data_IF_769059947902
#
_entry.id   IF_769059947902
#
_cell.length_a   1.000
_cell.length_b   1.000
_cell.length_c   1.000
_cell.angle_alpha   90.00
_cell.angle_beta   90.00
_cell.angle_gamma   90.00
#
_symmetry.space_group_name_H-M   'P 1'
#
loop_
_entity.id
_entity.type
_entity.pdbx_description
1 polymer ?
#
# COMPACT_ATOMS: atom_id res chain seq x y z
N UNK A 1 15.56 -0.99 -35.82
CA UNK A 1 15.38 -2.17 -35.21
C UNK A 1 16.30 -2.22 -34.01
N UNK A 2 16.47 -2.14 -32.68
CA UNK A 2 17.11 -2.73 -31.99
C UNK A 2 16.40 -3.09 -31.43
N UNK A 3 17.18 -4.95 -31.30
CA UNK A 3 16.50 -6.21 -30.39
C UNK A 3 17.50 -5.96 -29.15
N UNK A 4 16.49 -5.29 -28.56
CA UNK A 4 17.07 -5.38 -26.92
C UNK A 4 17.90 -6.73 -26.36
N UNK A 5 18.95 -6.87 -26.56
CA UNK A 5 19.25 -8.38 -25.88
C UNK A 5 19.41 -8.61 -24.42
N UNK A 6 18.15 -9.68 -24.50
CA UNK A 6 17.36 -9.66 -23.16
C UNK A 6 18.23 -10.76 -22.19
N UNK A 7 18.74 -10.49 -21.27
CA UNK A 7 19.34 -11.37 -20.45
C UNK A 7 18.92 -12.17 -19.46
N UNK A 8 18.24 -13.25 -19.63
CA UNK A 8 17.42 -13.96 -18.58
C UNK A 8 17.61 -14.55 -17.55
N UNK A 9 19.29 -14.28 -17.31
CA UNK A 9 19.86 -14.36 -15.88
C UNK A 9 19.81 -13.59 -14.74
N UNK A 10 19.56 -12.20 -15.61
CA UNK A 10 19.29 -10.70 -14.97
C UNK A 10 17.95 -10.95 -14.16
N UNK A 11 16.77 -11.38 -14.94
CA UNK A 11 15.18 -11.79 -14.59
C UNK A 11 15.09 -12.50 -13.69
N UNK A 12 15.68 -13.90 -13.70
CA UNK A 12 15.42 -14.72 -12.58
C UNK A 12 15.50 -14.62 -11.36
N UNK A 13 15.99 -13.40 -10.67
CA UNK A 13 16.05 -13.42 -9.18
C UNK A 13 14.52 -12.80 -8.99
N UNK A 14 14.17 -11.75 -10.13
CA UNK A 14 12.98 -11.32 -9.98
C UNK A 14 11.75 -12.36 -10.32
N UNK A 15 11.44 -13.48 -10.65
CA UNK A 15 10.57 -14.50 -11.38
C UNK A 15 10.85 -15.35 -9.82
N UNK A 16 12.00 -15.80 -9.51
CA UNK A 16 11.94 -16.38 -8.51
C UNK A 16 11.03 -15.55 -7.12
N UNK A 17 11.14 -14.27 -7.13
CA UNK A 17 10.52 -13.78 -5.70
C UNK A 17 9.16 -13.14 -5.45
N UNK A 18 9.09 -13.49 -6.90
CA UNK A 18 7.33 -13.55 -7.34
C UNK A 18 6.72 -14.45 -7.27
N UNK A 19 7.36 -15.80 -7.65
CA UNK A 19 7.03 -17.15 -7.40
C UNK A 19 6.72 -17.40 -6.09
N UNK A 20 7.95 -17.62 -5.21
CA UNK A 20 7.85 -17.04 -3.87
C UNK A 20 6.43 -16.54 -2.96
N UNK A 21 6.40 -15.40 -3.64
CA UNK A 21 5.42 -14.83 -3.05
C UNK A 21 4.00 -15.12 -3.41
N UNK A 22 3.61 -16.15 -4.28
CA UNK A 22 2.74 -16.66 -4.85
C UNK A 22 2.40 -17.81 -4.19
N UNK A 23 3.63 -18.27 -3.28
CA UNK A 23 3.41 -20.09 -2.75
C UNK A 23 3.74 -20.79 -3.76
N UNK A 24 3.88 -20.04 -4.81
CA UNK A 24 4.22 -21.35 -6.33
C UNK A 24 5.34 -22.18 -6.04
N UNK A 25 5.10 -23.30 -7.21
CA UNK A 25 6.81 -24.23 -7.28
C UNK A 25 7.98 -24.21 -7.96
N UNK A 26 8.83 -24.54 -7.81
CA UNK A 26 10.13 -23.76 -8.11
C UNK A 26 10.14 -24.10 -9.93
N UNK A 27 9.41 -24.98 -10.25
CA UNK A 27 9.62 -25.28 -11.61
C UNK A 27 8.63 -24.34 -12.28
N UNK A 28 7.95 -23.66 -11.88
CA UNK A 28 7.65 -22.57 -12.91
C UNK A 28 8.36 -21.42 -13.07
N UNK A 29 9.63 -21.04 -12.30
CA UNK A 29 10.27 -20.21 -12.47
C UNK A 29 10.65 -20.27 -14.41
N UNK A 30 11.43 -21.16 -14.66
CA UNK A 30 11.53 -21.26 -15.71
C UNK A 30 10.54 -21.06 -16.82
N UNK A 31 9.73 -22.15 -16.41
CA UNK A 31 8.16 -21.38 -17.68
C UNK A 31 7.93 -19.90 -17.80
N UNK A 32 7.94 -19.45 -16.67
CA UNK A 32 7.67 -18.03 -16.52
C UNK A 32 9.04 -16.95 -17.38
N UNK A 33 10.06 -17.53 -17.09
CA UNK A 33 11.21 -16.95 -17.47
C UNK A 33 11.10 -16.91 -18.98
N UNK A 34 10.54 -18.29 -19.84
CA UNK A 34 10.63 -18.29 -20.86
C UNK A 34 9.31 -17.37 -21.68
N UNK A 35 8.04 -17.84 -21.28
CA UNK A 35 6.71 -16.55 -21.30
C UNK A 35 7.13 -15.36 -21.26
N UNK A 36 7.79 -14.79 -20.18
CA UNK A 36 8.50 -13.00 -20.00
C UNK A 36 9.47 -12.78 -21.05
N UNK A 37 10.71 -13.82 -21.62
CA UNK A 37 11.02 -13.65 -22.69
C UNK A 37 10.32 -13.85 -24.20
N UNK A 38 9.03 -14.57 -24.69
CA UNK A 38 8.55 -14.52 -25.49
C UNK A 38 7.62 -13.46 -25.59
N UNK A 39 7.28 -12.57 -25.09
CA UNK A 39 6.50 -11.23 -24.38
C UNK A 39 7.44 -10.05 -24.26
N UNK A 40 8.61 -10.19 -24.22
CA UNK A 40 9.57 -8.85 -24.30
C UNK A 40 9.87 -9.19 -26.04
N UNK A 41 9.67 -9.96 -27.00
CA UNK A 41 9.65 -9.91 -28.27
C UNK A 41 8.96 -9.38 -29.11
N UNK A 42 7.67 -9.31 -28.06
CA UNK A 42 6.14 -8.68 -28.93
C UNK A 42 6.51 -6.50 -28.77
N UNK A 43 7.21 -6.32 -27.47
CA UNK A 43 6.86 -4.71 -26.91
C UNK A 43 7.89 -4.08 -27.73
N UNK A 44 7.10 -3.12 -27.88
CA UNK A 44 8.07 -2.03 -29.03
C UNK A 44 8.59 -1.21 -27.59
N UNK A 45 10.01 -1.03 -27.15
CA UNK A 45 10.79 -0.33 -26.35
C UNK A 45 10.76 1.34 -26.92
N UNK A 46 10.44 2.20 -26.19
CA UNK A 46 10.67 3.35 -26.39
C UNK A 46 11.53 3.93 -25.33
N UNK A 47 12.67 4.41 -25.64
CA UNK A 47 13.93 4.37 -24.74
C UNK A 47 13.45 5.91 -24.14
N UNK A 48 13.05 7.01 -25.03
CA UNK A 48 12.47 8.46 -24.17
C UNK A 48 11.51 8.40 -23.15
N UNK A 49 10.68 6.78 -22.69
CA UNK A 49 9.64 6.88 -21.72
C UNK A 49 9.84 5.56 -21.02
N UNK A 50 11.60 5.36 -20.86
CA UNK A 50 12.34 4.52 -19.16
C UNK A 50 13.66 3.92 -20.23
N UNK A 51 13.93 3.15 -19.06
CA UNK A 51 15.29 2.22 -19.31
C UNK A 51 15.07 0.92 -19.56
N UNK A 52 15.46 -0.12 -20.03
CA UNK A 52 15.26 -1.57 -20.67
C UNK A 52 15.30 -2.78 -20.08
N UNK A 53 16.45 -2.27 -19.34
CA UNK A 53 16.15 -2.96 -17.96
C UNK A 53 14.74 -3.31 -16.83
N UNK A 54 14.19 -1.94 -16.39
CA UNK A 54 12.72 -1.53 -16.33
C UNK A 54 11.65 -2.35 -16.69
N UNK A 55 11.86 -2.07 -17.95
CA UNK A 55 10.57 -2.52 -19.06
C UNK A 55 10.86 -3.91 -19.02
N UNK A 56 12.21 -4.73 -18.88
CA UNK A 56 11.81 -6.31 -18.58
C UNK A 56 11.73 -6.65 -17.14
N UNK A 57 11.86 -5.78 -16.49
CA UNK A 57 11.73 -6.65 -14.66
C UNK A 57 9.92 -6.36 -15.18
N UNK A 58 9.36 -4.75 -15.95
CA UNK A 58 7.66 -5.14 -15.46
C UNK A 58 6.83 -6.02 -16.24
N UNK A 59 7.63 -6.80 -17.41
CA UNK A 59 6.99 -7.65 -18.09
C UNK A 59 7.21 -8.80 -17.42
N UNK A 60 8.05 -9.26 -16.63
CA UNK A 60 8.43 -10.53 -16.08
C UNK A 60 7.47 -10.34 -14.66
N UNK A 61 7.07 -9.42 -13.85
CA UNK A 61 6.09 -9.35 -13.24
C UNK A 61 4.81 -9.82 -13.38
N UNK A 62 4.11 -9.22 -14.69
CA UNK A 62 2.96 -8.40 -15.47
C UNK A 62 2.88 -10.42 -16.03
N UNK A 63 3.86 -11.15 -16.22
CA UNK A 63 3.82 -12.68 -16.57
C UNK A 63 3.49 -13.69 -15.30
N UNK A 64 4.17 -13.41 -14.53
CA UNK A 64 3.99 -14.45 -13.45
C UNK A 64 2.86 -13.96 -12.71
N UNK A 65 2.27 -12.97 -12.55
CA UNK A 65 0.83 -12.15 -12.04
C UNK A 65 0.11 -12.79 -12.58
N UNK A 66 0.04 -12.93 -14.44
CA UNK A 66 -1.32 -12.90 -14.82
C UNK A 66 -0.98 -14.76 -14.84
N UNK A 67 -0.38 -15.17 -14.39
CA UNK A 67 0.03 -17.04 -14.70
C UNK A 67 -0.85 -16.94 -13.40
N UNK A 68 -0.36 -16.91 -12.10
CA UNK A 68 -0.88 -17.38 -10.68
C UNK A 68 -2.44 -16.10 -10.93
N UNK A 69 -2.95 -15.86 -11.05
CA UNK A 69 -4.25 -15.22 -11.56
C UNK A 69 -5.11 -16.33 -12.39
N UNK A 70 -4.57 -16.58 -13.44
CA UNK A 70 -4.91 -17.43 -14.55
C UNK A 70 -5.22 -18.64 -13.63
N UNK A 71 -4.21 -19.52 -12.87
CA UNK A 71 -4.03 -20.67 -12.43
C UNK A 71 -5.51 -20.47 -10.83
N UNK A 72 -5.53 -19.77 -10.62
CA UNK A 72 -6.24 -19.25 -9.50
C UNK A 72 -7.94 -19.36 -10.11
N UNK A 73 -7.88 -18.59 -10.97
CA UNK A 73 -9.21 -18.95 -11.51
C UNK A 73 -9.49 -20.62 -12.24
N UNK A 74 -8.92 -21.29 -12.26
CA UNK A 74 -9.23 -22.59 -12.96
C UNK A 74 -8.73 -23.68 -12.45
N UNK A 75 -9.13 -22.98 -10.28
CA UNK A 75 -9.41 -24.13 -9.90
C UNK A 75 -8.31 -25.17 -9.24
N UNK A 76 -6.76 -24.86 -9.27
CA UNK A 76 -5.97 -25.40 -8.75
C UNK A 76 -5.47 -24.95 -7.66
N UNK A 77 -4.98 -25.87 -6.94
CA UNK A 77 -4.23 -25.62 -5.02
C UNK A 77 -2.96 -24.59 -5.31
N UNK A 78 -3.03 -23.53 -4.63
CA UNK A 78 -1.73 -22.75 -4.05
C UNK A 78 -1.84 -22.66 -2.75
N UNK A 79 -1.54 -23.60 -1.72
CA UNK A 79 -1.25 -23.40 -0.87
C UNK A 79 -0.18 -22.51 0.04
N UNK A 80 -0.56 -21.15 0.23
CA UNK A 80 -0.20 -20.81 1.82
C UNK A 80 0.65 -20.27 2.07
N UNK A 81 0.45 -18.76 2.50
CA UNK A 81 2.11 -17.75 2.02
C UNK A 81 1.58 -16.26 2.91
N UNK A 82 1.47 -15.97 3.64
CA UNK A 82 1.47 -14.55 4.19
C UNK A 82 2.42 -13.74 4.00
N UNK A 83 2.20 -12.76 3.32
CA UNK A 83 3.00 -11.71 3.31
C UNK A 83 1.91 -10.40 3.20
N UNK A 84 2.38 -9.47 3.28
CA UNK A 84 1.28 -7.82 3.51
C UNK A 84 2.25 -6.57 2.51
N UNK A 85 1.69 -7.75 0.91
CA UNK A 85 1.84 -6.81 -0.30
C UNK A 85 0.69 -5.98 -0.50
N UNK A 86 0.64 -5.24 -1.53
CA UNK A 86 -0.39 -4.43 -1.86
C UNK A 86 -1.81 -4.90 -2.65
N UNK A 87 -1.71 -5.74 -2.67
CA UNK A 87 -2.36 -7.07 -2.81
C UNK A 87 -3.49 -7.60 -1.75
N UNK A 88 -3.07 -7.51 -0.77
CA UNK A 88 -3.76 -7.67 0.43
C UNK A 88 -5.20 -6.89 0.66
N UNK A 89 -4.60 -4.92 0.15
CA UNK A 89 -5.40 -4.05 0.16
C UNK A 89 -6.47 -4.57 -0.71
N UNK A 90 -6.41 -5.07 -2.47
CA UNK A 90 -6.81 -5.04 -3.29
C UNK A 90 -7.90 -6.45 -2.98
N UNK A 91 -7.21 -7.37 -2.72
CA UNK A 91 -8.14 -8.52 -2.57
C UNK A 91 -9.66 -9.13 -1.64
N UNK A 92 -9.61 -7.88 -0.81
CA UNK A 92 -11.00 -7.56 -0.34
C UNK A 92 -12.18 -7.31 -0.05
N UNK A 93 -12.59 -7.03 -1.74
CA UNK A 93 -13.41 -6.54 -2.85
C UNK A 93 -13.95 -7.50 -3.51
N UNK A 94 -12.88 -8.69 -3.46
CA UNK A 94 -13.99 -10.15 -3.75
C UNK A 94 -15.19 -10.57 -3.52
N UNK A 95 -16.33 -9.94 -3.42
CA UNK A 95 -17.44 -10.52 -2.93
C UNK A 95 -17.78 -11.77 -3.78
N UNK A 96 -18.10 -12.86 -3.18
CA UNK A 96 -18.26 -13.88 -3.89
C UNK A 96 -19.69 -14.50 -4.19
N UNK A 97 -20.12 -13.88 -5.09
CA UNK A 97 -21.25 -14.48 -6.59
C UNK A 97 -21.36 -13.74 -7.60
N UNK A 98 -20.70 -14.12 -8.57
CA UNK A 98 -21.61 -14.28 -10.27
C UNK A 98 -20.70 -15.19 -11.08
N UNK A 99 -21.15 -16.20 -11.39
CA UNK A 99 -20.68 -17.29 -12.48
C UNK A 99 -21.43 -16.43 -13.89
N UNK A 100 -20.25 -15.88 -14.23
CA UNK A 100 -20.50 -15.05 -15.49
C UNK A 100 -19.67 -15.02 -16.98
N UNK A 101 -19.78 -15.88 -17.72
CA UNK A 101 -18.96 -15.80 -19.21
C UNK A 101 -18.19 -14.31 -19.31
N UNK A 102 -16.84 -14.97 -19.86
CA UNK A 102 -15.68 -13.31 -19.88
C UNK A 102 -16.14 -13.43 -21.31
N UNK A 103 -16.66 -11.60 -21.54
CA UNK A 103 -15.94 -10.92 -22.52
C UNK A 103 -15.21 -10.09 -22.35
N UNK A 104 -14.45 -10.29 -23.79
CA UNK A 104 -13.08 -9.49 -23.34
C UNK A 104 -12.56 -8.12 -23.40
N UNK A 105 -13.90 -7.33 -23.59
CA UNK A 105 -13.62 -6.29 -24.22
C UNK A 105 -13.57 -5.30 -22.88
N UNK A 106 -14.16 -5.57 -21.91
CA UNK A 106 -13.96 -4.77 -20.23
C UNK A 106 -12.94 -4.41 -19.48
N UNK A 107 -11.63 -5.00 -19.93
CA UNK A 107 -10.70 -5.31 -18.44
C UNK A 107 -9.71 -4.51 -19.43
N UNK A 108 -9.78 -3.62 -20.26
CA UNK A 108 -8.95 -2.14 -19.92
C UNK A 108 -9.69 -1.23 -19.25
N UNK A 109 -11.33 -1.18 -19.15
CA UNK A 109 -11.98 -0.41 -18.56
C UNK A 109 -11.49 0.10 -16.50
N UNK A 110 -11.28 -1.98 -16.65
CA UNK A 110 -11.08 -1.85 -14.68
C UNK A 110 -9.71 -1.18 -14.40
N UNK A 111 -8.54 -1.56 -15.09
CA UNK A 111 -7.36 -1.45 -14.94
C UNK A 111 -7.01 0.39 -14.87
N UNK A 112 -7.63 0.84 -15.57
CA UNK A 112 -7.78 2.16 -15.43
C UNK A 112 -8.42 2.96 -14.61
N UNK A 113 -9.26 2.39 -13.86
CA UNK A 113 -10.30 3.41 -13.25
C UNK A 113 -9.34 2.60 -11.41
N UNK A 114 -8.51 1.20 -11.37
CA UNK A 114 -8.33 1.06 -10.07
C UNK A 114 -6.72 1.57 -9.87
N UNK A 115 -5.73 2.30 -11.26
CA UNK A 115 -4.88 3.27 -11.33
C UNK A 115 -4.92 4.35 -10.94
N UNK A 116 -6.39 5.44 -11.31
CA UNK A 116 -7.17 6.33 -11.13
C UNK A 116 -7.66 6.42 -9.52
N UNK A 117 -7.63 5.34 -9.05
CA UNK A 117 -8.01 5.40 -7.89
C UNK A 117 -6.95 5.33 -7.01
N UNK A 118 -5.99 4.57 -7.25
CA UNK A 118 -4.52 4.31 -6.60
C UNK A 118 -4.01 5.78 -6.37
N UNK A 119 -3.59 6.53 -7.70
CA UNK A 119 -3.63 8.07 -7.76
C UNK A 119 -4.50 9.15 -6.65
N UNK A 120 -5.36 8.96 -7.17
CA UNK A 120 -6.92 9.70 -6.32
C UNK A 120 -6.35 9.47 -4.56
N UNK A 121 -6.03 8.21 -4.24
CA UNK A 121 -5.74 8.29 -3.07
C UNK A 121 -4.41 8.62 -2.28
N UNK A 122 -3.75 8.35 -3.55
CA UNK A 122 -1.87 8.88 -2.92
C UNK A 122 -2.08 10.51 -3.19
N UNK A 123 -2.53 11.15 -3.86
CA UNK A 123 -3.02 12.70 -3.78
C UNK A 123 -3.67 12.90 -3.10
N UNK A 124 -4.76 12.18 -2.47
CA UNK A 124 -5.49 12.61 -1.08
C UNK A 124 -4.66 12.34 -0.07
N UNK A 125 -4.07 11.55 0.30
CA UNK A 125 -2.75 11.24 1.08
C UNK A 125 -1.91 12.48 1.03
N UNK A 126 -0.91 12.46 -0.18
CA UNK A 126 -0.33 13.80 0.06
C UNK A 126 -0.55 14.85 0.48
N UNK A 127 -2.49 15.20 0.30
CA UNK A 127 -2.49 16.58 0.22
C UNK A 127 -3.18 16.98 1.81
N UNK A 128 -3.65 15.66 2.53
CA UNK A 128 -4.71 15.21 4.09
C UNK A 128 -3.27 15.73 4.80
N UNK A 129 -2.06 15.38 4.49
CA UNK A 129 -0.66 15.17 5.46
C UNK A 129 0.26 16.01 5.81
N UNK A 130 0.08 16.95 4.46
CA UNK A 130 1.48 17.44 3.83
C UNK A 130 2.37 16.63 3.56
N UNK A 131 2.54 15.53 3.42
CA UNK A 131 3.72 14.68 2.64
C UNK A 131 4.58 15.41 2.17
N UNK A 132 5.55 15.60 2.56
CA UNK A 132 6.80 15.63 2.28
C UNK A 132 6.93 14.96 0.88
N UNK A 133 7.02 15.75 -0.15
CA UNK A 133 6.66 15.58 -1.61
C UNK A 133 7.71 14.22 -1.89
N UNK A 134 9.18 14.17 -1.28
CA UNK A 134 10.46 13.47 -1.14
C UNK A 134 10.08 11.87 -0.39
N UNK A 135 8.69 11.87 -0.04
CA UNK A 135 8.17 10.96 1.15
C UNK A 135 7.48 9.85 0.08
N UNK A 136 6.86 10.73 -0.54
CA UNK A 136 5.98 10.03 -1.67
C UNK A 136 6.59 9.45 -2.81
N UNK A 137 7.15 10.16 -2.95
CA UNK A 137 8.78 9.73 -4.36
C UNK A 137 9.16 8.78 -4.15
N UNK A 138 9.72 8.63 -3.06
CA UNK A 138 10.39 7.81 -2.54
C UNK A 138 9.45 6.13 -2.52
N UNK A 139 8.54 6.76 -1.46
CA UNK A 139 7.43 5.35 -1.64
C UNK A 139 7.20 5.00 -2.79
N UNK A 140 6.62 6.13 -4.07
CA UNK A 140 6.27 5.37 -5.33
C UNK A 140 7.58 5.15 -6.38
N UNK A 141 9.20 5.33 -6.04
CA UNK A 141 10.16 4.57 -6.63
C UNK A 141 10.06 3.40 -6.08
N UNK A 142 10.41 3.31 -4.85
CA UNK A 142 10.77 1.75 -4.03
C UNK A 142 9.69 0.84 -4.49
N UNK A 143 8.21 0.84 -4.61
CA UNK A 143 7.26 0.31 -5.16
C UNK A 143 7.08 0.11 -6.81
N UNK A 144 7.17 1.49 -7.65
CA UNK A 144 7.09 1.00 -8.84
C UNK A 144 8.30 1.42 -9.98
N UNK A 145 9.31 1.08 -9.17
CA UNK A 145 10.83 1.23 -9.55
C UNK A 145 11.55 0.33 -9.47
N UNK A 146 11.53 -0.26 -8.12
CA UNK A 146 12.31 -1.09 -7.26
C UNK A 146 11.80 -2.62 -6.91
N UNK A 147 10.46 -1.66 -6.86
CA UNK A 147 8.97 -3.39 -6.57
C UNK A 147 9.22 -3.74 -4.91
N UNK A 148 8.97 -2.89 -3.91
CA UNK A 148 9.80 -2.90 -2.84
C UNK A 148 11.20 -3.71 -2.07
N UNK A 149 12.58 -3.72 -3.20
CA UNK A 149 13.76 -4.13 -3.30
C UNK A 149 14.14 -2.74 -2.42
N UNK A 150 14.24 -2.65 -0.93
CA UNK A 150 14.87 -1.63 -0.38
C UNK A 150 16.66 -1.38 -0.45
N UNK A 151 17.03 -2.79 -0.74
CA UNK A 151 18.75 -2.38 -0.91
C UNK A 151 19.17 -1.59 -2.26
N UNK A 152 18.13 -2.44 -3.34
CA UNK A 152 18.32 -1.71 -4.78
C UNK A 152 18.29 -0.19 -4.51
N UNK A 153 16.71 -0.03 -4.10
CA UNK A 153 16.53 1.46 -4.09
C UNK A 153 17.45 2.54 -3.03
N UNK A 154 17.88 1.86 -2.04
CA UNK A 154 18.54 2.41 -1.07
C UNK A 154 20.06 2.75 -2.01
N UNK A 155 20.65 2.06 -2.56
CA UNK A 155 21.70 2.26 -3.69
C UNK A 155 21.16 3.52 -4.09
N UNK A 156 20.50 3.32 -4.91
CA UNK A 156 19.99 4.21 -6.03
C UNK A 156 19.46 5.77 -5.72
N UNK A 157 18.87 5.17 -4.59
CA UNK A 157 18.13 7.03 -4.16
C UNK A 157 19.12 7.55 -3.28
N UNK A 158 20.34 7.03 -2.76
CA UNK A 158 21.22 7.68 -1.70
C UNK A 158 20.33 7.73 -0.29
N UNK A 159 19.52 7.33 -0.11
CA UNK A 159 18.19 7.00 1.13
C UNK A 159 18.87 5.32 1.85
N UNK A 160 18.92 5.77 3.30
CA UNK A 160 18.85 4.22 3.48
C UNK A 160 18.00 3.72 3.72
N UNK A 161 18.22 2.07 3.38
CA UNK A 161 16.64 1.49 3.67
C UNK A 161 16.34 0.90 5.01
N UNK A 162 16.77 1.53 6.24
CA UNK A 162 16.10 2.21 7.24
C UNK A 162 14.71 3.52 6.69
N UNK A 163 15.15 4.36 6.25
CA UNK A 163 14.86 5.29 6.33
C UNK A 163 13.42 4.72 4.94
N UNK A 164 13.73 4.21 3.97
CA UNK A 164 12.99 3.50 2.88
C UNK A 164 11.92 2.75 3.65
N UNK A 165 12.32 1.92 4.57
CA UNK A 165 11.23 1.11 5.32
C UNK A 165 10.58 1.74 6.14
N UNK A 166 10.98 3.07 6.51
CA UNK A 166 10.22 3.64 7.65
C UNK A 166 9.09 4.47 6.72
N UNK A 167 9.64 4.88 5.88
CA UNK A 167 8.39 5.65 4.91
C UNK A 167 7.42 4.93 4.39
N UNK A 168 7.59 3.86 3.88
CA UNK A 168 6.64 2.48 2.77
C UNK A 168 6.08 2.52 4.33
N UNK A 169 6.51 2.07 5.55
CA UNK A 169 4.70 1.51 6.52
C UNK A 169 4.39 2.88 6.72
N UNK A 170 4.78 3.62 6.53
CA UNK A 170 4.34 5.32 7.05
C UNK A 170 3.03 5.11 5.66
N UNK A 171 3.42 5.29 5.02
CA UNK A 171 2.52 5.25 3.60
C UNK A 171 1.69 4.74 3.45
N UNK A 172 1.83 3.38 3.84
CA UNK A 172 0.52 2.45 3.78
C UNK A 172 -0.13 2.62 4.72
N UNK A 173 -0.04 2.51 6.00
CA UNK A 173 -0.46 3.31 6.81
C UNK A 173 -2.12 4.48 6.99
N UNK A 174 -1.53 5.52 6.28
CA UNK A 174 -1.89 6.24 6.07
C UNK A 174 -2.92 6.51 4.82
N UNK A 175 -2.25 5.34 3.56
CA UNK A 175 -3.28 4.83 2.62
C UNK A 175 -4.39 3.92 3.05
N UNK A 176 -4.16 3.72 4.31
CA UNK A 176 -5.08 2.45 5.11
C UNK A 176 -6.00 2.73 5.44
N UNK A 177 -5.40 3.95 6.45
CA UNK A 177 -6.52 5.28 7.00
C UNK A 177 -7.44 6.11 6.23
N UNK A 178 -7.07 6.03 5.34
CA UNK A 178 -7.75 7.36 4.19
C UNK A 178 -9.00 6.14 3.43
N UNK A 179 -8.58 5.23 3.03
CA UNK A 179 -9.47 4.07 2.48
C UNK A 179 -10.60 3.79 3.64
N UNK A 180 -10.21 3.21 4.97
CA UNK A 180 -10.76 3.01 5.78
C UNK A 180 -12.13 4.31 6.15
N UNK A 181 -11.50 5.83 6.44
CA UNK A 181 -12.43 6.70 5.86
C UNK A 181 -13.15 6.79 5.10
N UNK A 182 -13.02 6.42 3.92
CA UNK A 182 -13.31 6.70 2.77
C UNK A 182 -14.62 5.74 2.62
N UNK A 183 -14.50 4.24 3.18
CA UNK A 183 -15.23 3.32 3.41
C UNK A 183 -16.22 3.05 4.38
N UNK A 184 -16.27 4.28 5.32
CA UNK A 184 -17.05 3.83 6.92
C UNK A 184 -18.45 4.66 6.64
N UNK A 185 -19.21 3.96 7.05
CA UNK A 185 -21.17 4.03 7.38
C UNK A 185 -20.93 5.54 7.23
N UNK A 186 -22.36 5.55 6.38
CA UNK A 186 -22.74 6.89 6.71
C UNK A 186 -23.35 7.72 8.25
N UNK A 187 -23.30 6.53 8.68
CA UNK A 187 -24.66 6.98 9.94
C UNK A 187 -24.11 7.52 11.00
N UNK A 188 -22.61 7.75 11.57
CA UNK A 188 -21.79 7.98 12.09
C UNK A 188 -20.78 7.74 12.28
N UNK A 189 -19.91 8.33 10.89
CA UNK A 189 -18.35 8.11 11.31
C UNK A 189 -17.38 8.01 12.60
N UNK A 190 -16.55 7.23 12.88
CA UNK A 190 -16.10 7.76 13.97
C UNK A 190 -14.28 7.80 13.66
N UNK A 191 -13.40 8.60 13.85
CA UNK A 191 -11.96 8.57 14.05
C UNK A 191 -11.15 7.64 14.29
N UNK A 192 -11.69 7.57 15.81
CA UNK A 192 -11.15 6.63 16.63
C UNK A 192 -11.14 5.37 15.72
N UNK A 193 -12.55 4.89 15.95
CA UNK A 193 -12.73 3.22 14.53
C UNK A 193 -12.14 3.21 13.74
N UNK A 194 -11.86 4.23 12.52
CA UNK A 194 -11.06 4.42 11.54
C UNK A 194 -9.56 3.86 11.49
N UNK A 195 -8.62 4.49 12.60
CA UNK A 195 -8.07 4.70 13.24
C UNK A 195 -7.78 3.35 13.50
N UNK A 196 -8.66 2.64 14.56
CA UNK A 196 -8.11 1.43 15.55
C UNK A 196 -8.53 0.36 13.98
N UNK A 197 -9.08 0.38 12.92
CA UNK A 197 -9.70 -0.81 12.00
C UNK A 197 -8.60 -1.28 11.09
N UNK A 198 -7.41 -0.42 10.92
CA UNK A 198 -6.61 -0.57 10.06
C UNK A 198 -5.33 -1.71 10.48
N UNK A 199 -5.02 -2.42 9.35
CA UNK A 199 -4.01 -3.36 10.50
C UNK A 199 -2.76 -3.47 10.69
N UNK A 200 -2.58 -1.87 11.09
CA UNK A 200 -1.10 -1.90 11.55
C UNK A 200 -0.50 -2.29 13.18
N UNK A 201 0.69 -2.56 13.25
CA UNK A 201 0.95 -2.46 14.82
C UNK A 201 0.89 -1.12 15.65
N UNK A 202 -0.07 -0.27 15.25
CA UNK A 202 -0.07 1.10 15.64
C UNK A 202 -1.74 1.49 16.20
N UNK A 203 -2.01 0.75 15.07
CA UNK A 203 -3.75 1.27 14.73
C UNK A 203 -4.51 0.45 15.59
N UNK A 204 -3.97 -0.51 16.63
CA UNK A 204 -4.34 -1.54 17.48
C UNK A 204 -4.12 -0.76 18.95
N UNK A 205 -3.44 0.09 19.18
CA UNK A 205 -3.03 1.01 19.71
C UNK A 205 -4.60 2.24 20.21
N UNK A 206 -4.62 2.36 19.04
CA UNK A 206 -5.28 3.85 18.50
C UNK A 206 -6.80 3.94 19.62
N UNK A 207 -7.45 3.15 20.28
CA UNK A 207 -8.25 3.32 21.36
C UNK A 207 -7.98 4.23 22.12
N UNK A 208 -6.54 3.43 22.74
CA UNK A 208 -6.45 3.60 24.05
C UNK A 208 -6.15 5.20 24.23
N UNK A 209 -4.75 5.38 23.07
CA UNK A 209 -4.36 6.47 22.76
C UNK A 209 -5.00 8.01 22.62
N UNK A 210 -6.22 7.78 22.03
CA UNK A 210 -7.20 8.71 21.07
C UNK A 210 -8.08 8.79 22.07
N UNK A 211 -8.72 7.64 22.92
CA UNK A 211 -9.62 7.91 24.22
C UNK A 211 -9.14 8.55 25.22
N UNK A 212 -7.99 8.96 25.73
CA UNK A 212 -7.03 9.34 26.50
C UNK A 212 -7.08 11.38 25.49
N UNK A 213 -7.14 11.22 24.68
CA UNK A 213 -7.15 12.52 23.43
C UNK A 213 -8.21 12.85 24.07
N UNK A 214 -10.03 11.95 23.79
CA UNK A 214 -10.74 12.94 24.61
C UNK A 214 -11.33 13.26 25.24
N UNK A 215 -10.63 12.49 26.59
CA UNK A 215 -10.86 12.75 27.87
C UNK A 215 -9.74 13.85 28.35
N UNK A 216 -9.05 14.44 27.73
CA UNK A 216 -7.53 15.37 27.85
C UNK A 216 -8.38 16.75 26.63
N UNK A 217 -9.54 16.69 26.10
CA UNK A 217 -10.39 17.44 25.80
C UNK A 217 -9.67 17.64 23.96
N UNK A 218 -8.64 16.69 23.48
CA UNK A 218 -8.32 17.41 22.23
C UNK A 218 -6.39 16.47 22.15
N UNK A 219 -6.36 16.28 20.82
CA UNK A 219 -5.00 15.55 20.34
C UNK A 219 -4.03 16.14 20.36
N UNK A 220 -4.15 17.76 20.90
CA UNK A 220 -3.22 19.05 21.39
C UNK A 220 -2.76 18.74 23.22
N UNK A 221 -3.86 18.93 23.48
CA UNK A 221 -4.07 18.80 25.17
C UNK A 221 -3.60 17.26 26.00
N UNK A 222 -3.13 16.65 25.53
CA UNK A 222 -2.82 14.78 25.88
C UNK A 222 -1.18 15.20 26.68
N UNK A 223 -0.89 14.50 27.70
CA UNK A 223 0.33 14.64 28.30
C UNK A 223 0.70 13.19 27.96
N UNK A 224 1.85 13.06 27.52
CA UNK A 224 2.83 11.99 27.07
C UNK A 224 2.98 10.92 28.37
N UNK A 225 3.61 11.81 29.18
CA UNK A 225 3.26 10.83 30.83
C UNK A 225 2.43 10.42 31.08
N UNK A 226 1.00 10.68 31.04
CA UNK A 226 0.19 10.35 31.40
C UNK A 226 -0.83 9.22 30.46
N UNK A 227 0.02 9.20 29.20
CA UNK A 227 -0.25 8.28 28.07
C UNK A 227 0.19 6.80 28.24
N UNK A 228 1.64 7.34 28.90
CA UNK A 228 2.90 5.98 29.34
C UNK A 228 2.00 5.11 30.67
N UNK A 229 1.48 6.03 31.20
CA UNK A 229 1.22 5.55 32.57
C UNK A 229 -0.05 4.74 32.17
N UNK A 230 -1.00 5.26 31.90
CA UNK A 230 -2.50 4.79 31.14
C UNK A 230 -2.13 3.24 30.50
N UNK A 231 -1.30 3.59 29.53
CA UNK A 231 -0.85 2.26 28.37
C UNK A 231 0.04 1.39 28.93
N UNK A 232 0.65 1.06 29.70
CA UNK A 232 1.74 0.38 30.71
C UNK A 232 2.78 0.60 29.74
N UNK A 233 3.49 1.35 28.75
CA UNK A 233 4.20 1.41 27.67
C UNK A 233 5.56 2.73 28.39
N UNK A 234 6.79 1.98 28.27
CA UNK A 234 7.70 2.82 27.88
C UNK A 234 7.42 4.40 27.72
N UNK A 235 7.93 5.76 28.49
CA UNK A 235 7.90 6.74 27.46
C UNK A 235 8.10 7.35 26.63
N UNK A 236 9.14 6.63 25.97
CA UNK A 236 9.76 7.35 24.37
C UNK A 236 8.72 6.51 23.36
N UNK A 237 8.76 5.33 23.86
CA UNK A 237 7.81 4.28 22.97
C UNK A 237 6.08 4.73 22.82
N UNK A 238 5.70 5.55 24.22
CA UNK A 238 4.29 6.01 24.30
C UNK A 238 4.28 7.45 23.35
N UNK A 239 5.49 8.33 23.55
CA UNK A 239 5.50 9.42 22.69
C UNK A 239 5.19 9.01 21.34
N UNK A 240 6.70 8.00 20.67
CA UNK A 240 6.50 7.71 19.63
C UNK A 240 5.10 6.81 18.74
N UNK A 241 4.67 5.74 19.61
CA UNK A 241 3.48 5.86 19.08
C UNK A 241 2.26 6.67 18.84
N UNK A 242 2.33 7.91 20.19
CA UNK A 242 1.39 9.10 20.03
C UNK A 242 1.38 9.87 18.78
N UNK A 243 2.72 9.97 18.82
CA UNK A 243 3.20 11.01 17.58
C UNK A 243 2.40 10.42 16.25
N UNK A 244 2.35 9.03 15.96
CA UNK A 244 2.33 8.35 14.53
C UNK A 244 0.51 8.52 14.72
N UNK A 245 -0.04 8.07 15.85
CA UNK A 245 -1.48 7.71 15.76
C UNK A 245 -2.30 9.36 15.64
N UNK A 246 -1.37 10.58 16.22
CA UNK A 246 -2.40 11.67 15.78
C UNK A 246 -2.03 12.07 14.62
N UNK A 247 -1.24 11.94 13.68
CA UNK A 247 -0.97 11.80 12.23
C UNK A 247 -2.22 11.27 11.42
N UNK A 248 -2.15 9.66 12.37
CA UNK A 248 -3.08 8.51 11.59
C UNK A 248 -4.88 9.29 11.76
N UNK A 249 -4.86 10.03 13.07
CA UNK A 249 -6.05 10.65 13.38
C UNK A 249 -6.12 11.69 12.43
N UNK A 250 -5.43 12.48 12.16
CA UNK A 250 -5.51 13.73 11.43
C UNK A 250 -5.82 13.56 10.02
N UNK A 251 -5.21 12.21 9.33
CA UNK A 251 -5.69 11.61 7.93
C UNK A 251 -7.24 11.32 8.02
N UNK A 252 -7.71 10.65 8.74
CA UNK A 252 -9.06 9.97 9.36
C UNK A 252 -10.12 11.45 8.78
N UNK A 253 -9.71 12.57 10.13
CA UNK A 253 -10.53 13.65 10.07
C UNK A 253 -10.57 14.74 8.55
N UNK A 254 -9.32 14.71 8.41
CA UNK A 254 -9.37 15.12 7.23
C UNK A 254 -9.99 14.25 5.98
N UNK A 255 -9.85 13.34 5.79
CA UNK A 255 -10.63 12.66 4.52
C UNK A 255 -11.93 12.43 4.87
N UNK A 256 -12.68 12.51 6.06
CA UNK A 256 -14.00 12.66 6.59
C UNK A 256 -15.22 14.52 6.43
N UNK A 257 -14.03 15.58 6.62
CA UNK A 257 -14.23 16.58 5.97
C UNK A 257 -14.28 17.08 4.42
N UNK A 258 -13.16 16.05 3.95
CA UNK A 258 -13.28 15.84 2.74
C UNK A 258 -14.59 15.10 1.64
N UNK A 259 -14.95 14.00 2.11
CA UNK A 259 -16.28 14.27 1.82
C UNK A 259 -17.40 14.93 2.59
N UNK A 260 -17.49 15.86 3.31
CA UNK A 260 -18.27 16.47 3.95
C UNK A 260 -19.08 15.60 5.13
N UNK A 261 -18.70 14.34 5.50
CA UNK A 261 -19.20 13.68 6.35
C UNK A 261 -18.98 13.68 7.63
N UNK A 262 -19.78 14.33 8.87
CA UNK A 262 -19.71 14.91 10.18
C UNK A 262 -19.14 13.50 10.78
N UNK A 263 -18.39 13.42 11.51
CA UNK A 263 -18.20 12.81 12.69
C UNK A 263 -18.16 12.56 13.51
N UNK A 264 -18.19 11.67 14.95
CA UNK A 264 -19.01 11.79 16.37
C UNK A 264 -17.94 12.79 17.02
N UNK A 265 -16.79 12.00 17.00
CA UNK A 265 -15.59 12.19 17.68
C UNK A 265 -14.60 13.57 16.99
N UNK A 266 -15.17 14.67 16.07
CA UNK A 266 -13.86 15.37 15.47
C UNK A 266 -13.63 16.68 16.41
N UNK A 267 -14.97 17.17 16.90
CA UNK A 267 -14.30 18.13 17.69
C UNK A 267 -14.11 18.65 19.16
N UNK A 268 -14.46 17.21 19.69
CA UNK A 268 -13.70 16.50 20.93
C UNK A 268 -12.06 16.46 20.49
N UNK A 269 -11.51 15.75 19.22
CA UNK A 269 -10.32 15.37 18.78
C UNK A 269 -9.79 16.64 18.78
N UNK A 270 -10.39 17.74 17.71
CA UNK A 270 -9.45 18.90 17.01
C UNK A 270 -10.69 19.85 17.28
N UNK A 271 -10.23 20.46 18.59
CA UNK A 271 -11.12 21.42 19.05
C UNK A 271 -10.42 22.98 18.33
N UNK A 272 -11.34 23.75 17.43
CA UNK A 272 -10.80 24.51 16.44
C UNK A 272 -10.21 24.04 15.37
N UNK A 273 -10.48 23.18 14.68
CA UNK A 273 -10.14 22.52 13.56
C UNK A 273 -9.02 21.88 13.23
N UNK A 274 -8.23 21.51 12.04
CA UNK A 274 -7.57 20.56 11.68
C UNK A 274 -6.00 21.10 11.62
#
# INVERSE_FOLDING_TARGET
MTTTSVDLDHLRPVVTAMVRQYGGPAHDIDDLLQETWLSLQRVRFDPSRGDGPTLCRVVARRRVHDYYRQAASHGSQCNGGKTDSLEAITAVRGDSAAVGHVDDDTRRVDATDELRQVLEVLHLVQHALGMDGERVEHFLRLHLIYDGDTTAASAALGVSAHVLRASARDVIALAQVVRAALEAPDDAPSIVATVASVPSTIGRHAPAYLGAALEAGGVTAVDVHALATATGTPFNTARQYWSRIRVLARAAAWTFQYKDHPTTDHDQLFPGGL
#
